data_IF_123932617278
#
_entry.id   IF_123932617278
#
_cell.length_a   1.000
_cell.length_b   1.000
_cell.length_c   1.000
_cell.angle_alpha   90.00
_cell.angle_beta   90.00
_cell.angle_gamma   90.00
#
_symmetry.space_group_name_H-M   'P 1'
#
loop_
_entity.id
_entity.type
_entity.pdbx_description
1 polymer ?
#
# COMPACT_ATOMS: atom_id res chain seq x y z
N UNK A 1 -10.79 7.98 -17.24
CA UNK A 1 -11.40 8.24 -15.84
C UNK A 1 -10.12 9.21 -15.25
N UNK A 2 -10.50 10.33 -14.53
CA UNK A 2 -9.84 10.91 -13.95
C UNK A 2 -10.49 11.60 -12.50
N UNK A 3 -9.27 11.03 -12.16
CA UNK A 3 -9.54 11.54 -10.12
C UNK A 3 -9.15 13.00 -10.05
N UNK A 4 -10.62 13.46 -9.97
CA UNK A 4 -10.41 14.96 -9.22
C UNK A 4 -9.74 15.40 -7.82
N UNK A 5 -8.95 15.96 -7.24
CA UNK A 5 -7.88 16.38 -6.60
C UNK A 5 -8.90 17.58 -5.73
N UNK A 6 -9.26 17.49 -4.63
CA UNK A 6 -9.73 18.71 -4.04
C UNK A 6 -8.91 18.86 -2.90
N UNK A 7 -8.36 20.20 -2.89
CA UNK A 7 -7.91 20.62 -1.67
C UNK A 7 -8.62 21.47 -0.54
N UNK A 8 -8.81 20.67 0.76
CA UNK A 8 -9.72 21.64 1.43
C UNK A 8 -8.66 22.40 2.85
N UNK A 9 -7.06 21.40 3.06
CA UNK A 9 -6.08 21.76 3.75
C UNK A 9 -4.93 21.49 2.96
N UNK A 10 -4.37 22.97 2.39
CA UNK A 10 -3.28 23.25 1.66
C UNK A 10 -1.78 22.27 2.39
N UNK A 11 -1.76 22.84 3.28
CA UNK A 11 -0.56 22.56 4.68
C UNK A 11 -0.57 21.27 4.48
N UNK A 12 -1.88 20.44 5.00
CA UNK A 12 -1.69 18.80 5.18
C UNK A 12 -1.80 18.08 3.97
N UNK A 13 -2.15 18.69 3.12
CA UNK A 13 -1.99 18.29 1.19
C UNK A 13 -0.42 18.16 1.12
N UNK A 14 0.39 19.27 1.30
CA UNK A 14 1.31 19.45 0.80
C UNK A 14 2.58 18.41 1.06
N UNK A 15 2.35 18.15 2.70
CA UNK A 15 2.93 17.13 3.48
C UNK A 15 2.57 15.84 3.31
N UNK A 16 1.48 15.47 3.05
CA UNK A 16 1.03 13.92 2.11
C UNK A 16 2.15 13.86 0.89
N UNK A 17 1.07 14.84 0.12
CA UNK A 17 2.44 14.80 -1.35
C UNK A 17 3.75 15.11 -1.12
N UNK A 18 4.59 15.14 -0.28
CA UNK A 18 5.65 15.02 0.15
C UNK A 18 6.24 13.99 0.67
N UNK A 19 5.21 12.89 1.21
CA UNK A 19 5.70 11.70 1.57
C UNK A 19 5.24 10.48 0.27
N UNK A 20 4.84 10.93 -0.05
CA UNK A 20 4.41 9.94 -1.48
C UNK A 20 5.34 9.20 -1.84
N UNK A 21 6.92 9.84 -2.47
CA UNK A 21 7.81 9.04 -2.95
C UNK A 21 8.40 8.12 -1.88
N UNK A 22 8.69 8.24 -0.61
CA UNK A 22 8.72 7.38 0.62
C UNK A 22 7.45 6.02 0.57
N UNK A 23 6.56 6.42 0.54
CA UNK A 23 5.21 5.45 0.92
C UNK A 23 5.27 4.73 -0.50
N UNK A 24 5.72 5.46 -1.53
CA UNK A 24 5.54 4.27 -2.77
C UNK A 24 7.00 3.41 -3.15
N UNK A 25 7.96 4.12 -2.24
CA UNK A 25 9.32 3.27 -2.79
C UNK A 25 9.24 2.40 -1.55
N UNK A 26 8.94 2.11 -0.18
CA UNK A 26 8.40 1.48 0.76
C UNK A 26 7.32 0.43 -0.09
N UNK A 27 6.10 0.20 -0.69
CA UNK A 27 5.33 -0.15 -1.22
C UNK A 27 6.26 -1.06 -2.18
N UNK A 28 7.26 -0.43 -3.52
CA UNK A 28 7.92 -0.96 -3.97
C UNK A 28 8.60 -2.17 -4.04
N UNK A 29 9.62 -2.06 -2.63
CA UNK A 29 10.15 -2.46 -2.34
C UNK A 29 10.15 -3.94 -1.64
N UNK A 30 8.71 -3.63 -0.36
CA UNK A 30 7.83 -4.58 0.09
C UNK A 30 7.59 -5.66 -1.35
N UNK A 31 6.74 -5.02 -2.36
CA UNK A 31 6.76 -6.21 -3.33
C UNK A 31 7.78 -7.12 -3.96
N UNK A 32 9.06 -6.36 -4.21
CA UNK A 32 10.33 -6.56 -4.45
C UNK A 32 11.06 -7.78 -4.00
N UNK A 33 10.98 -7.42 -2.34
CA UNK A 33 11.74 -8.32 -1.04
C UNK A 33 10.54 -9.49 -1.19
N UNK A 34 9.19 -9.68 -1.25
CA UNK A 34 8.62 -10.60 -1.57
C UNK A 34 8.07 -11.36 -2.66
N UNK A 35 8.38 -10.90 -3.97
CA UNK A 35 8.22 -11.86 -4.67
C UNK A 35 9.52 -12.46 -5.19
N UNK A 36 10.52 -11.76 -4.93
CA UNK A 36 12.19 -12.46 -4.70
C UNK A 36 12.12 -14.01 -5.25
N UNK A 37 11.20 -14.76 -4.38
CA UNK A 37 11.57 -16.32 -4.28
C UNK A 37 10.55 -16.86 -5.59
N UNK A 38 9.69 -16.13 -6.08
CA UNK A 38 9.25 -16.43 -7.26
C UNK A 38 9.73 -16.09 -8.23
N UNK A 39 10.87 -15.64 -8.39
CA UNK A 39 11.53 -15.49 -9.59
C UNK A 39 12.47 -16.39 -9.64
N UNK A 40 12.71 -17.55 -10.08
CA UNK A 40 13.71 -18.26 -10.58
C UNK A 40 14.59 -17.83 -11.42
N UNK A 41 15.92 -18.43 -11.69
CA UNK A 41 16.91 -18.06 -12.51
C UNK A 41 16.79 -18.94 -13.79
N UNK A 42 16.91 -18.35 -15.09
CA UNK A 42 16.53 -19.12 -16.03
C UNK A 42 17.70 -20.26 -16.27
N UNK A 43 16.76 -21.31 -16.41
CA UNK A 43 17.81 -22.35 -16.55
C UNK A 43 18.35 -23.30 -15.05
N UNK A 44 17.49 -22.60 -14.19
CA UNK A 44 17.72 -23.39 -12.41
C UNK A 44 16.03 -24.22 -12.55
N UNK A 45 16.73 -25.60 -12.52
CA UNK A 45 15.45 -26.42 -12.12
C UNK A 45 14.78 -26.11 -10.88
N UNK A 46 13.56 -25.70 -10.99
CA UNK A 46 12.72 -25.26 -9.65
C UNK A 46 12.13 -27.06 -9.55
N UNK A 47 12.39 -27.03 -8.19
CA UNK A 47 11.87 -28.48 -7.05
C UNK A 47 10.31 -27.62 -7.09
N UNK A 48 9.19 -28.97 -7.21
CA UNK A 48 7.66 -28.43 -6.57
C UNK A 48 7.56 -28.05 -5.80
N UNK A 49 8.35 -28.65 -4.18
CA UNK A 49 8.17 -28.86 -3.03
C UNK A 49 9.16 -26.89 -2.99
N UNK A 50 9.86 -26.61 -3.47
CA UNK A 50 10.24 -25.04 -3.88
C UNK A 50 9.34 -24.09 -3.99
N UNK A 51 9.21 -24.23 -5.16
CA UNK A 51 8.11 -23.79 -5.88
C UNK A 51 6.79 -23.21 -4.90
N UNK A 52 6.58 -24.20 -4.20
CA UNK A 52 5.28 -23.71 -3.03
C UNK A 52 5.72 -23.79 -1.92
N UNK A 53 6.86 -23.38 -1.20
CA UNK A 53 6.76 -22.68 0.14
C UNK A 53 7.27 -21.40 -0.32
N UNK A 54 8.01 -21.11 -1.51
CA UNK A 54 7.83 -19.84 -2.70
C UNK A 54 6.59 -18.96 -2.07
N UNK A 55 5.01 -19.74 -2.78
CA UNK A 55 3.83 -19.14 -3.11
C UNK A 55 3.66 -19.10 -1.66
N UNK A 56 3.82 -20.00 -0.65
CA UNK A 56 2.92 -19.86 0.44
C UNK A 56 3.87 -18.65 1.58
N UNK A 57 4.88 -18.23 1.06
CA UNK A 57 5.93 -17.56 1.95
C UNK A 57 5.35 -15.95 0.96
N UNK A 58 4.81 -15.53 -0.15
CA UNK A 58 4.20 -14.64 -0.84
C UNK A 58 2.91 -14.21 -0.30
N UNK A 59 1.90 -15.47 -0.23
CA UNK A 59 0.74 -15.67 0.46
C UNK A 59 0.30 -14.93 1.65
N UNK A 60 1.14 -15.32 2.59
CA UNK A 60 1.82 -14.79 3.95
C UNK A 60 1.75 -13.32 3.82
N UNK A 61 2.42 -13.23 2.74
CA UNK A 61 2.89 -11.54 2.99
C UNK A 61 1.79 -10.63 2.58
N UNK A 62 0.63 -10.70 2.08
CA UNK A 62 -0.37 -10.42 1.38
C UNK A 62 -0.67 -9.18 2.28
N UNK A 63 -1.06 -9.27 3.76
CA UNK A 63 -1.86 -8.42 4.69
C UNK A 63 -1.02 -7.61 4.72
N UNK A 64 1.04 -7.26 4.76
CA UNK A 64 1.23 -6.39 4.83
C UNK A 64 1.41 -5.85 3.70
N UNK A 65 1.51 -6.37 2.38
CA UNK A 65 1.20 -5.63 0.78
C UNK A 65 0.33 -4.47 1.22
N UNK A 66 -0.93 -5.42 1.83
CA UNK A 66 -2.44 -4.41 1.41
C UNK A 66 -2.20 -3.59 2.75
N UNK A 67 -1.62 -3.38 3.82
CA UNK A 67 -1.37 -2.16 4.76
C UNK A 67 -0.79 -0.85 3.95
N UNK A 68 0.56 -1.49 3.80
CA UNK A 68 1.16 -0.41 2.58
C UNK A 68 0.51 0.04 1.46
N UNK A 69 -0.67 -0.39 0.44
CA UNK A 69 -1.03 -0.18 -0.47
C UNK A 69 -2.33 0.93 0.59
N UNK A 70 -2.99 0.60 1.38
CA UNK A 70 -3.46 1.35 2.26
C UNK A 70 -2.71 2.60 2.92
N UNK A 71 -1.82 2.71 2.97
CA UNK A 71 -0.69 3.94 3.86
C UNK A 71 -1.26 4.79 2.31
N UNK A 72 -0.80 4.17 1.20
CA UNK A 72 -0.35 4.95 0.03
C UNK A 72 -1.93 5.69 -0.35
N UNK A 73 -2.86 4.83 -0.31
CA UNK A 73 -4.15 5.47 -0.21
C UNK A 73 -4.55 7.09 0.82
N UNK A 74 -4.36 6.44 1.74
CA UNK A 74 -4.44 7.80 3.13
C UNK A 74 -3.72 9.18 2.47
N UNK A 75 -2.25 8.86 1.89
CA UNK A 75 -1.39 10.04 1.48
C UNK A 75 -2.61 10.39 0.33
N UNK A 76 -2.94 10.02 -0.55
CA UNK A 76 -3.75 10.63 -2.08
C UNK A 76 -4.79 10.81 -1.51
N UNK A 77 -5.31 10.58 -0.48
CA UNK A 77 -6.81 11.28 0.55
C UNK A 77 -6.24 12.53 0.90
N UNK A 78 -5.59 12.48 1.57
CA UNK A 78 -5.01 13.87 2.44
C UNK A 78 -4.39 14.54 1.52
N UNK A 79 -4.16 14.46 0.45
CA UNK A 79 -3.62 15.38 -0.89
C UNK A 79 -4.47 15.69 -1.61
N UNK A 80 -5.90 15.09 -1.62
CA UNK A 80 -7.28 15.66 -1.85
C UNK A 80 -7.86 15.17 -2.95
N UNK A 81 -7.68 13.33 -2.94
CA UNK A 81 -8.40 12.29 -3.98
C UNK A 81 -9.24 12.23 -2.75
N UNK A 82 -10.52 11.99 -3.37
CA UNK A 82 -12.04 11.70 -2.94
C UNK A 82 -12.08 10.10 -2.98
N UNK A 83 -12.95 9.51 -1.83
CA UNK A 83 -12.82 8.16 -1.59
C UNK A 83 -13.63 8.09 -2.96
N UNK A 84 -14.65 8.19 -3.25
CA UNK A 84 -14.80 7.87 -4.99
C UNK A 84 -14.12 7.62 -5.99
N UNK A 85 -13.37 8.96 -6.38
CA UNK A 85 -11.81 8.86 -7.17
C UNK A 85 -11.53 7.72 -6.75
N UNK A 86 -10.64 7.44 -5.30
CA UNK A 86 -10.01 5.93 -5.44
C UNK A 86 -10.27 5.06 -5.71
N UNK A 87 -12.07 4.59 -5.17
CA UNK A 87 -12.52 3.55 -5.65
C UNK A 87 -12.76 2.99 -7.08
N UNK A 88 -13.38 4.02 -7.68
CA UNK A 88 -13.15 4.00 -9.20
C UNK A 88 -11.67 3.85 -9.54
N UNK A 89 -11.04 4.72 -9.28
CA UNK A 89 -9.18 4.32 -9.83
C UNK A 89 -8.90 3.41 -9.44
N UNK A 90 -8.86 2.38 -8.50
CA UNK A 90 -8.60 0.96 -7.80
C UNK A 90 -9.92 -0.05 -8.17
N UNK A 91 -10.58 0.05 -8.50
CA UNK A 91 -11.59 -1.03 -9.16
C UNK A 91 -12.34 -1.44 -7.50
N UNK A 92 -12.39 -0.50 -6.80
CA UNK A 92 -12.61 -0.97 -5.19
C UNK A 92 -14.35 -0.30 -4.81
N UNK A 93 -14.86 -1.18 -4.07
CA UNK A 93 -16.34 -0.66 -3.41
C UNK A 93 -15.74 1.12 -2.77
N UNK A 94 -17.08 2.10 -2.21
CA UNK A 94 -16.18 2.98 -1.87
C UNK A 94 -16.46 2.45 -0.27
N UNK A 95 -17.33 1.12 -0.13
CA UNK A 95 -17.15 0.81 1.37
C UNK A 95 -15.77 0.41 1.86
N UNK A 96 -14.94 -0.31 1.20
CA UNK A 96 -13.59 -1.01 0.83
C UNK A 96 -12.53 0.06 0.88
N UNK A 97 -12.74 1.35 0.57
CA UNK A 97 -11.96 2.41 0.55
C UNK A 97 -11.90 3.15 2.02
N UNK A 98 -13.25 3.21 2.23
CA UNK A 98 -13.33 3.81 3.94
C UNK A 98 -12.70 3.01 4.75
N UNK A 99 -12.94 1.51 4.89
CA UNK A 99 -12.74 0.97 5.35
C UNK A 99 -10.74 0.74 5.63
N UNK A 100 -10.25 0.60 4.44
CA UNK A 100 -8.93 1.00 4.14
C UNK A 100 -7.93 2.58 4.82
N UNK A 101 -9.18 3.31 4.53
CA UNK A 101 -8.46 4.72 5.35
C UNK A 101 -8.74 4.53 6.26
N UNK A 102 -9.36 4.07 7.15
CA UNK A 102 -9.90 4.21 8.66
C UNK A 102 -8.68 3.05 9.17
N UNK A 103 -8.53 1.87 8.47
CA UNK A 103 -7.64 0.85 9.23
C UNK A 103 -5.85 1.96 9.06
N UNK A 104 -5.70 2.34 7.84
CA UNK A 104 -4.27 3.12 7.87
C UNK A 104 -4.01 4.54 8.71
N UNK A 105 -5.06 5.07 8.92
CA UNK A 105 -4.99 5.99 10.18
C UNK A 105 -4.64 5.42 11.35
N UNK A 106 -5.61 4.64 11.69
CA UNK A 106 -5.30 3.76 12.77
C UNK A 106 -3.74 3.01 12.95
N UNK A 107 -3.29 2.31 12.12
CA UNK A 107 -2.07 2.31 12.13
C UNK A 107 -1.06 3.23 12.04
N UNK A 108 -0.57 4.24 11.34
CA UNK A 108 0.12 5.18 11.74
C UNK A 108 -0.16 6.28 12.92
N UNK A 109 -1.41 6.04 13.49
CA UNK A 109 -1.07 6.62 15.17
C UNK A 109 -0.65 5.83 15.67
N UNK A 110 -0.91 4.29 15.49
CA UNK A 110 -0.02 3.35 16.72
C UNK A 110 1.33 3.40 16.23
N UNK A 111 1.61 3.57 15.12
CA UNK A 111 3.34 3.33 14.87
C UNK A 111 3.69 4.87 15.69
N UNK A 112 2.70 5.83 15.27
CA UNK A 112 3.31 7.25 16.07
C UNK A 112 3.66 6.93 17.47
N UNK A 113 2.62 6.50 18.28
CA UNK A 113 2.47 6.35 19.74
C UNK A 113 4.21 5.50 20.07
N UNK A 114 4.24 4.45 19.21
CA UNK A 114 5.52 3.66 19.50
C UNK A 114 6.80 4.45 19.31
N UNK A 115 6.74 5.42 18.51
CA UNK A 115 7.79 5.90 18.12
C UNK A 115 8.10 6.85 19.27
N UNK A 116 7.11 7.44 20.11
CA UNK A 116 7.65 8.22 21.26
C UNK A 116 7.68 7.34 22.39
N UNK A 117 7.57 6.37 22.62
CA UNK A 117 8.10 5.48 23.72
C UNK A 117 9.87 5.23 23.82
#
# INVERSE_FOLDING_TARGET
MNTRFTVTDPAAAARAAAALPTAMNTLASMINITSQDLRPYPGDPVAPHKALASLAKWQRSQARRESRISAVMLLLHEAGASERGLADALGMSRGTVAARLAQARAEREAEAEEANQ
#
